data_IF_928494807047
#
_entry.id   IF_928494807047
#
_cell.length_a   1.000
_cell.length_b   1.000
_cell.length_c   1.000
_cell.angle_alpha   90.00
_cell.angle_beta   90.00
_cell.angle_gamma   90.00
#
_symmetry.space_group_name_H-M   'P 1'
#
loop_
_entity.id
_entity.type
_entity.pdbx_description
1 polymer ?
#
# COMPACT_ATOMS: atom_id res chain seq x y z
N UNK A 1 28.09 -16.37 -29.65
CA UNK A 1 27.72 -15.33 -29.69
C UNK A 1 25.75 -15.85 -29.13
N UNK A 2 25.36 -15.13 -28.86
CA UNK A 2 24.16 -15.00 -28.59
C UNK A 2 23.21 -15.00 -29.76
N UNK A 3 22.20 -16.13 -30.07
CA UNK A 3 21.20 -16.19 -31.14
C UNK A 3 20.54 -14.59 -31.55
N UNK A 4 20.29 -14.50 -32.62
CA UNK A 4 19.62 -13.25 -33.29
C UNK A 4 17.75 -13.92 -32.34
N UNK A 5 17.54 -14.78 -32.56
CA UNK A 5 16.50 -15.66 -31.97
C UNK A 5 16.40 -15.41 -30.03
N UNK A 6 17.44 -15.48 -29.54
CA UNK A 6 17.34 -15.32 -28.02
C UNK A 6 17.36 -13.72 -27.90
N UNK A 7 18.15 -13.08 -28.78
CA UNK A 7 17.24 -11.29 -28.66
C UNK A 7 16.28 -11.09 -28.98
N UNK A 8 15.46 -11.91 -30.00
CA UNK A 8 14.11 -11.70 -30.09
C UNK A 8 13.07 -12.06 -29.60
N UNK A 9 13.74 -12.99 -28.75
CA UNK A 9 13.19 -13.32 -26.87
C UNK A 9 12.73 -12.42 -26.35
N UNK A 10 14.17 -12.58 -25.68
CA UNK A 10 14.38 -11.18 -24.82
C UNK A 10 13.42 -10.08 -24.80
N UNK A 11 13.86 -9.40 -26.36
CA UNK A 11 12.64 -8.33 -26.39
C UNK A 11 11.30 -8.51 -26.69
N UNK A 12 10.72 -9.59 -27.19
CA UNK A 12 9.58 -9.80 -27.01
C UNK A 12 8.72 -10.27 -25.74
N UNK A 13 9.64 -10.35 -24.62
CA UNK A 13 9.38 -11.08 -23.10
C UNK A 13 9.42 -9.81 -22.47
N UNK A 14 10.08 -8.33 -23.01
CA UNK A 14 9.96 -7.07 -22.39
C UNK A 14 8.62 -6.44 -23.01
N UNK A 15 8.02 -6.93 -23.89
CA UNK A 15 6.39 -6.63 -24.11
C UNK A 15 5.78 -6.58 -23.62
N UNK A 16 5.29 -8.06 -22.83
CA UNK A 16 4.95 -8.64 -22.21
C UNK A 16 4.70 -8.30 -20.62
N UNK A 17 4.10 -7.02 -20.32
CA UNK A 17 3.49 -7.19 -19.11
C UNK A 17 2.28 -7.68 -18.84
N UNK A 18 1.84 -8.42 -18.46
CA UNK A 18 0.58 -8.89 -18.01
C UNK A 18 -0.51 -7.78 -17.39
N UNK A 19 -1.73 -7.31 -18.57
CA UNK A 19 -2.48 -6.48 -18.22
C UNK A 19 -3.07 -7.13 -16.17
N UNK A 20 -3.00 -6.69 -15.81
CA UNK A 20 -3.47 -6.79 -14.39
C UNK A 20 -4.87 -6.08 -14.13
N UNK A 21 -6.17 -6.64 -13.23
CA UNK A 21 -7.23 -6.20 -12.99
C UNK A 21 -7.69 -6.45 -11.95
N UNK A 22 -8.82 -5.49 -11.32
CA UNK A 22 -9.00 -5.93 -10.09
C UNK A 22 -10.62 -5.72 -9.96
N UNK A 23 -11.05 -7.15 -9.50
CA UNK A 23 -12.46 -7.10 -9.49
C UNK A 23 -12.92 -6.04 -8.84
N UNK A 24 -13.79 -4.77 -8.71
CA UNK A 24 -13.93 -3.31 -7.87
C UNK A 24 -15.86 -3.61 -7.87
N UNK A 25 -16.81 -4.01 -6.97
CA UNK A 25 -17.90 -4.16 -7.18
C UNK A 25 -18.07 -4.87 -8.46
N UNK A 26 -17.92 -6.06 -8.91
CA UNK A 26 -18.12 -7.08 -9.28
C UNK A 26 -17.75 -6.30 -11.41
N UNK A 27 -17.19 -5.10 -11.42
CA UNK A 27 -16.69 -4.80 -12.62
C UNK A 27 -15.38 -4.80 -12.34
N UNK A 28 -14.71 -4.89 -13.82
CA UNK A 28 -13.08 -5.37 -13.95
C UNK A 28 -12.54 -3.67 -14.37
N UNK A 29 -11.57 -3.50 -13.60
CA UNK A 29 -10.69 -2.57 -13.46
C UNK A 29 -9.44 -2.69 -13.40
N UNK A 30 -9.07 -2.11 -14.51
CA UNK A 30 -7.82 -2.00 -15.18
C UNK A 30 -6.47 -1.54 -14.18
N UNK A 31 -5.41 -2.02 -14.47
CA UNK A 31 -4.34 -1.72 -14.15
C UNK A 31 -3.27 -1.03 -15.19
N UNK A 32 -3.74 -0.56 -16.18
CA UNK A 32 -3.00 -0.19 -17.56
C UNK A 32 -2.20 0.78 -16.90
N UNK A 33 -2.00 1.79 -16.13
CA UNK A 33 -1.19 2.57 -15.84
C UNK A 33 -1.61 2.62 -14.38
N UNK A 34 -0.10 2.93 -13.17
CA UNK A 34 0.26 3.27 -12.10
C UNK A 34 -0.78 4.16 -11.71
N UNK A 35 -1.42 3.75 -10.54
CA UNK A 35 -2.43 4.43 -9.69
C UNK A 35 -1.84 4.68 -8.57
N UNK A 36 -2.08 6.07 -8.55
CA UNK A 36 -1.80 6.87 -6.94
C UNK A 36 -3.11 6.48 -6.01
N UNK A 37 -2.78 5.81 -4.80
CA UNK A 37 -3.29 5.56 -3.51
C UNK A 37 -2.88 6.90 -2.16
N UNK A 38 -3.60 7.78 -2.25
CA UNK A 38 -2.94 8.80 -0.82
C UNK A 38 -3.57 8.23 -0.08
N UNK A 39 -2.56 8.56 0.89
CA UNK A 39 -2.66 8.23 2.46
C UNK A 39 -3.26 9.22 3.53
N UNK A 40 -4.81 9.03 4.01
CA UNK A 40 -5.39 9.59 4.97
C UNK A 40 -6.13 9.25 6.32
N UNK A 41 -4.99 9.81 7.24
CA UNK A 41 -4.69 9.04 8.62
C UNK A 41 -5.84 9.90 9.51
N UNK A 42 -6.24 9.40 9.89
CA UNK A 42 -7.51 9.56 10.98
C UNK A 42 -7.26 9.67 12.66
N UNK A 43 -5.83 9.68 12.85
CA UNK A 43 -5.46 10.11 13.78
C UNK A 43 -5.39 11.31 14.66
N UNK A 44 -5.72 11.08 16.29
CA UNK A 44 -6.04 12.49 16.75
C UNK A 44 -4.47 13.28 16.76
N UNK A 45 -3.51 13.17 16.38
CA UNK A 45 -2.02 13.65 15.85
C UNK A 45 -2.50 14.52 14.71
N UNK A 46 -2.74 13.83 13.69
CA UNK A 46 -2.97 14.68 12.53
C UNK A 46 -4.32 15.66 12.15
N UNK A 47 -4.78 15.84 13.23
CA UNK A 47 -5.75 16.98 12.90
C UNK A 47 -6.04 17.46 14.31
N UNK A 48 -5.15 17.57 15.49
CA UNK A 48 -4.61 18.04 16.58
C UNK A 48 -4.58 19.52 16.98
N UNK A 49 -4.13 20.27 15.51
CA UNK A 49 -4.47 21.60 15.48
C UNK A 49 -6.24 22.12 15.11
N UNK A 50 -6.88 21.06 15.04
CA UNK A 50 -8.32 21.89 14.83
C UNK A 50 -9.19 21.07 15.82
N UNK A 51 -9.91 22.27 16.76
CA UNK A 51 -11.02 21.41 17.62
C UNK A 51 -12.02 19.97 17.11
N UNK A 52 -12.51 19.45 18.14
CA UNK A 52 -13.13 17.92 17.65
C UNK A 52 -14.20 18.57 16.88
N UNK A 53 -14.16 19.52 16.58
CA UNK A 53 -15.72 20.55 15.91
C UNK A 53 -15.35 20.60 14.45
N UNK A 54 -14.25 20.67 14.12
CA UNK A 54 -13.42 21.03 12.83
C UNK A 54 -13.03 19.49 12.21
N UNK A 55 -13.43 18.07 12.71
CA UNK A 55 -12.73 16.80 11.97
C UNK A 55 -13.25 16.37 10.84
N UNK A 56 -14.63 16.79 10.86
CA UNK A 56 -15.37 16.38 9.40
C UNK A 56 -14.62 17.37 8.39
N UNK A 57 -14.66 18.54 8.95
CA UNK A 57 -14.15 19.55 7.33
C UNK A 57 -12.72 19.24 7.12
N UNK A 58 -12.50 19.13 8.07
CA UNK A 58 -10.63 18.97 7.91
C UNK A 58 -10.49 17.51 6.86
N UNK A 59 -10.96 16.50 7.59
CA UNK A 59 -11.45 15.24 6.52
C UNK A 59 -11.73 15.12 5.16
N UNK A 60 -12.78 16.13 5.44
CA UNK A 60 -13.31 16.74 3.55
C UNK A 60 -12.42 17.44 2.87
N UNK A 61 -12.00 18.51 3.45
CA UNK A 61 -10.97 19.05 2.80
C UNK A 61 -9.90 18.08 1.98
N UNK A 62 -9.41 17.63 3.54
CA UNK A 62 -7.79 16.43 2.63
C UNK A 62 -8.67 15.16 1.38
N UNK A 63 -9.53 14.51 1.50
CA UNK A 63 -10.20 13.75 0.58
C UNK A 63 -10.46 14.67 -0.59
N UNK A 64 -11.10 15.52 -0.60
CA UNK A 64 -10.91 16.10 -1.93
C UNK A 64 -9.77 16.80 -2.82
N UNK A 65 -8.90 17.31 -1.63
CA UNK A 65 -8.10 17.84 -2.21
C UNK A 65 -6.82 16.71 -2.75
N UNK A 66 -7.00 15.44 -2.49
CA UNK A 66 -5.89 14.36 -2.73
C UNK A 66 -7.04 14.16 -4.36
N UNK A 67 -8.24 13.74 -4.20
CA UNK A 67 -8.98 13.99 -5.48
C UNK A 67 -8.27 14.80 -6.13
N UNK A 68 -8.88 15.75 -6.17
CA UNK A 68 -8.77 16.97 -6.97
C UNK A 68 -7.24 17.28 -7.61
N UNK A 69 -5.88 16.74 -6.61
CA UNK A 69 -5.05 16.11 -6.92
C UNK A 69 -4.62 14.91 -7.88
N UNK A 70 -5.26 13.99 -8.13
CA UNK A 70 -5.52 12.83 -9.16
C UNK A 70 -4.94 11.80 -8.14
N UNK A 71 -5.36 11.90 -7.24
CA UNK A 71 -5.38 10.44 -6.43
C UNK A 71 -6.81 9.39 -6.96
N UNK A 72 -6.35 8.14 -7.24
CA UNK A 72 -6.94 7.31 -8.06
C UNK A 72 -7.51 6.77 -6.66
N UNK A 73 -7.11 6.31 -5.85
CA UNK A 73 -7.54 5.63 -4.24
C UNK A 73 -7.42 6.38 -2.87
N UNK A 74 -8.33 6.56 -1.74
CA UNK A 74 -8.01 6.93 -0.75
C UNK A 74 -7.55 5.81 0.00
N UNK A 75 -6.77 5.84 0.71
CA UNK A 75 -6.43 4.94 1.86
C UNK A 75 -6.56 5.65 3.07
N UNK A 76 -7.58 5.12 3.85
CA UNK A 76 -7.89 5.49 5.35
C UNK A 76 -7.56 4.75 6.36
N UNK A 77 -6.49 4.90 7.00
CA UNK A 77 -6.36 4.88 8.31
C UNK A 77 -6.42 5.34 9.91
N UNK A 78 -7.43 4.49 10.86
CA UNK A 78 -7.20 4.89 12.10
C UNK A 78 -6.21 4.94 13.16
N UNK A 79 -4.69 3.79 13.07
CA UNK A 79 -4.24 3.54 13.99
C UNK A 79 -3.10 4.26 13.28
N UNK A 80 -1.87 4.73 14.12
CA UNK A 80 -0.20 5.22 13.82
C UNK A 80 0.33 3.89 13.44
N UNK A 81 0.49 3.36 12.67
CA UNK A 81 2.34 2.48 12.40
C UNK A 81 2.99 3.23 13.01
N UNK A 82 3.57 4.38 13.30
CA UNK A 82 4.53 4.90 13.71
C UNK A 82 5.34 4.50 15.33
N UNK A 83 6.25 4.45 15.68
CA UNK A 83 7.11 3.78 16.95
C UNK A 83 6.56 5.30 17.85
N UNK A 84 6.23 4.41 19.01
CA UNK A 84 5.51 4.65 20.02
C UNK A 84 4.34 5.77 19.81
N UNK A 85 3.54 5.50 18.76
CA UNK A 85 2.06 5.33 18.82
C UNK A 85 1.61 4.80 19.90
N UNK A 86 0.14 4.94 20.28
CA UNK A 86 -0.79 4.41 21.55
C UNK A 86 -1.41 3.54 21.01
N UNK A 87 -1.58 2.01 21.00
CA UNK A 87 -2.40 1.46 20.58
C UNK A 87 -4.07 1.70 20.54
N UNK A 88 -4.70 2.02 19.64
CA UNK A 88 -6.29 1.98 19.74
C UNK A 88 -7.30 0.87 20.20
N UNK A 89 -8.62 0.65 20.72
CA UNK A 89 -9.12 -0.72 20.74
C UNK A 89 -9.52 -0.50 18.89
N UNK A 90 -10.47 -1.89 18.72
CA UNK A 90 -11.18 -2.08 17.81
C UNK A 90 -12.42 -1.19 17.44
N UNK A 91 -13.00 -0.52 18.90
CA UNK A 91 -14.13 0.08 18.66
C UNK A 91 -13.72 1.36 18.57
N UNK A 92 -12.45 2.10 19.03
CA UNK A 92 -12.03 3.44 19.09
C UNK A 92 -11.89 3.51 17.31
N UNK A 93 -11.02 2.52 16.76
CA UNK A 93 -10.65 2.65 15.52
C UNK A 93 -12.18 2.70 14.60
N UNK A 94 -12.85 2.19 14.68
CA UNK A 94 -14.06 1.53 13.75
C UNK A 94 -14.76 3.06 13.90
N UNK A 95 -14.88 3.33 15.23
CA UNK A 95 -15.53 5.06 15.25
C UNK A 95 -15.09 6.47 14.65
N UNK A 96 -13.58 6.28 14.23
CA UNK A 96 -12.82 6.87 13.71
C UNK A 96 -12.88 7.09 12.12
N UNK A 97 -12.86 5.40 11.48
CA UNK A 97 -13.18 5.04 10.34
C UNK A 97 -14.62 5.29 10.37
N UNK A 98 -16.03 5.16 10.82
CA UNK A 98 -16.74 4.92 10.74
C UNK A 98 -17.47 6.87 10.37
N UNK A 99 -17.06 7.42 10.97
CA UNK A 99 -17.16 9.14 11.08
C UNK A 99 -15.98 9.29 9.68
N UNK A 100 -14.82 9.31 9.43
CA UNK A 100 -14.67 9.33 8.35
C UNK A 100 -14.96 9.09 6.81
N UNK A 101 -15.33 7.43 6.96
CA UNK A 101 -16.13 6.76 5.51
C UNK A 101 -17.28 8.18 5.28
N UNK A 102 -18.15 8.00 6.53
CA UNK A 102 -18.95 8.74 6.46
C UNK A 102 -19.01 10.02 5.52
N UNK A 103 -17.78 10.89 5.35
CA UNK A 103 -17.97 12.45 5.44
C UNK A 103 -17.25 11.90 3.58
N UNK A 104 -16.65 11.20 3.60
CA UNK A 104 -16.12 10.98 2.24
C UNK A 104 -17.26 10.62 0.96
N UNK A 105 -17.91 9.63 1.33
CA UNK A 105 -19.18 9.26 0.51
C UNK A 105 -19.62 10.29 0.81
N UNK A 106 -20.12 11.43 1.63
CA UNK A 106 -21.07 12.56 1.24
C UNK A 106 -20.39 12.98 0.29
N UNK A 107 -19.39 13.64 0.12
CA UNK A 107 -18.75 14.51 -0.65
C UNK A 107 -18.15 13.54 -1.80
N UNK A 108 -17.72 12.86 -2.16
CA UNK A 108 -17.28 11.82 -2.83
C UNK A 108 -17.70 10.53 -3.28
N UNK A 109 -19.13 9.93 -3.81
CA UNK A 109 -20.35 9.08 -3.85
C UNK A 109 -18.83 7.81 -3.92
N UNK A 110 -18.78 8.29 -5.16
CA UNK A 110 -18.23 7.26 -6.32
C UNK A 110 -16.13 7.14 -5.97
N UNK A 111 -15.74 7.53 -4.80
CA UNK A 111 -13.81 7.22 -4.65
C UNK A 111 -14.12 6.25 -4.36
N UNK A 112 -12.86 5.23 -4.57
CA UNK A 112 -12.20 4.21 -4.56
C UNK A 112 -11.44 4.30 -2.79
N UNK A 113 -12.21 3.56 -1.85
CA UNK A 113 -11.70 3.84 -0.56
C UNK A 113 -11.47 2.48 -0.10
N UNK A 114 -9.68 2.42 0.33
CA UNK A 114 -9.13 1.37 1.15
C UNK A 114 -9.25 1.44 2.21
N UNK A 115 -9.21 0.94 3.43
CA UNK A 115 -8.89 0.90 4.59
C UNK A 115 -8.06 0.21 4.83
N UNK A 116 -7.02 0.80 5.83
CA UNK A 116 -5.64 0.47 6.54
C UNK A 116 -5.80 -0.05 7.53
N UNK A 117 -6.01 -1.84 7.92
CA UNK A 117 -6.59 -1.71 9.19
C UNK A 117 -6.06 -3.43 9.01
N UNK A 118 -5.63 -4.06 10.18
CA UNK A 118 -5.45 -5.38 10.45
C UNK A 118 -6.12 -6.34 11.16
N UNK A 119 -7.63 -5.44 11.70
CA UNK A 119 -8.54 -6.08 12.41
C UNK A 119 -9.29 -6.53 11.67
N UNK A 120 -9.77 -8.08 11.31
CA UNK A 120 -11.21 -8.59 10.62
C UNK A 120 -12.32 -7.86 10.67
N UNK A 121 -12.59 -7.42 12.04
CA UNK A 121 -13.91 -7.51 12.41
C UNK A 121 -14.62 -5.75 11.25
N UNK A 122 -12.68 -5.07 11.84
CA UNK A 122 -12.91 -3.47 11.28
C UNK A 122 -13.27 -3.42 9.54
N UNK A 123 -12.28 -4.36 9.08
CA UNK A 123 -12.37 -4.64 7.71
C UNK A 123 -13.77 -4.93 7.60
N UNK A 124 -14.71 -6.21 8.13
CA UNK A 124 -15.96 -6.48 7.57
C UNK A 124 -16.78 -5.25 7.98
N UNK A 125 -16.49 -4.86 8.79
CA UNK A 125 -17.66 -3.54 9.40
C UNK A 125 -17.71 -2.16 8.14
N UNK A 126 -16.57 -2.40 7.63
CA UNK A 126 -16.05 -0.52 6.67
C UNK A 126 -17.00 -1.15 5.07
N UNK A 127 -16.38 -2.69 4.94
CA UNK A 127 -16.45 -3.33 3.56
C UNK A 127 -18.42 -2.83 3.85
N UNK A 128 -18.62 -3.77 4.68
CA UNK A 128 -20.06 -4.24 4.61
C UNK A 128 -21.55 -2.39 4.92
N UNK A 129 -21.03 -1.67 5.93
CA UNK A 129 -21.74 -1.01 6.00
C UNK A 129 -21.56 0.73 5.57
N UNK A 130 -19.90 0.59 4.66
CA UNK A 130 -20.12 1.80 4.24
C UNK A 130 -19.35 2.16 2.99
N UNK A 131 -19.15 0.63 2.39
CA UNK A 131 -19.11 0.33 0.71
C UNK A 131 -17.61 0.42 0.38
N UNK A 132 -16.55 0.51 1.56
CA UNK A 132 -15.13 0.31 1.01
C UNK A 132 -14.58 -1.06 -0.21
N UNK A 133 -14.21 -0.68 -0.87
CA UNK A 133 -13.64 -1.05 -1.98
C UNK A 133 -12.34 -2.44 -2.32
N UNK A 134 -11.58 -2.02 -0.97
CA UNK A 134 -10.40 -2.58 -0.90
C UNK A 134 -9.87 -2.58 0.68
N UNK A 135 -8.81 -3.96 0.98
CA UNK A 135 -8.26 -4.00 2.18
C UNK A 135 -6.69 -3.38 2.43
N UNK A 136 -6.63 -2.58 3.09
CA UNK A 136 -4.94 -2.75 3.14
C UNK A 136 -4.74 -3.35 4.68
N UNK A 137 -3.89 -4.51 4.79
CA UNK A 137 -3.73 -5.12 5.74
C UNK A 137 -1.82 -4.93 5.99
N UNK A 138 -1.59 -4.67 6.37
CA UNK A 138 -0.10 -3.89 6.47
C UNK A 138 0.83 -5.06 7.80
N UNK A 139 -0.38 -5.81 7.98
CA UNK A 139 0.83 -7.32 9.03
C UNK A 139 0.50 -8.74 7.79
N UNK A 140 -0.54 -8.64 6.64
CA UNK A 140 -0.33 -9.87 6.11
C UNK A 140 -1.14 -10.40 7.12
N UNK A 141 -2.06 -10.44 7.55
CA UNK A 141 -2.80 -11.92 7.94
C UNK A 141 -2.16 -12.15 9.42
N UNK A 142 -1.24 -11.98 10.14
CA UNK A 142 -0.30 -12.52 11.08
C UNK A 142 -0.81 -11.65 12.49
N UNK A 143 -1.57 -10.60 12.46
CA UNK A 143 -1.83 -9.97 13.96
C UNK A 143 -3.62 -10.50 14.30
N UNK A 144 -4.27 -10.63 13.06
CA UNK A 144 -5.48 -11.37 13.24
C UNK A 144 -5.54 -12.24 12.36
N UNK A 145 -5.61 -13.61 12.79
CA UNK A 145 -5.63 -14.98 11.85
C UNK A 145 -7.34 -15.40 11.10
N UNK A 146 -8.06 -14.67 11.66
CA UNK A 146 -9.34 -14.29 10.73
C UNK A 146 -9.66 -13.39 9.33
N UNK A 147 -8.70 -12.58 9.37
CA UNK A 147 -8.50 -11.69 8.14
C UNK A 147 -8.11 -12.47 6.83
N UNK A 148 -7.87 -13.78 6.44
CA UNK A 148 -7.99 -14.12 5.63
C UNK A 148 -9.27 -15.18 5.21
N UNK A 149 -9.89 -15.65 6.10
CA UNK A 149 -11.29 -16.18 6.17
C UNK A 149 -12.35 -15.04 6.06
N UNK A 150 -12.14 -13.99 6.36
CA UNK A 150 -12.92 -12.61 6.20
C UNK A 150 -12.64 -11.83 4.78
N UNK A 151 -11.55 -11.51 4.33
CA UNK A 151 -11.28 -12.11 3.12
C UNK A 151 -11.81 -12.07 2.04
N UNK A 152 -11.64 -13.86 2.22
CA UNK A 152 -12.37 -14.46 1.61
C UNK A 152 -13.82 -14.44 1.28
N UNK A 153 -14.69 -14.08 2.64
CA UNK A 153 -15.91 -13.89 2.29
C UNK A 153 -16.60 -12.50 1.68
N UNK A 154 -15.90 -11.48 2.00
CA UNK A 154 -15.99 -10.14 1.43
C UNK A 154 -15.54 -10.16 -0.33
N UNK A 155 -14.59 -10.49 -1.05
CA UNK A 155 -14.89 -10.83 -2.03
C UNK A 155 -13.52 -9.47 -3.03
N UNK A 156 -13.46 -8.54 -2.14
CA UNK A 156 -12.96 -7.13 -2.13
C UNK A 156 -11.02 -7.47 -2.46
N UNK A 157 -10.77 -6.75 -3.24
CA UNK A 157 -9.42 -6.52 -3.52
C UNK A 157 -8.41 -6.35 -2.34
N UNK A 158 -7.73 -7.43 -1.87
CA UNK A 158 -6.67 -7.25 -0.59
C UNK A 158 -5.47 -7.12 -1.02
N UNK A 159 -4.68 -5.98 0.05
CA UNK A 159 -3.20 -5.46 0.05
C UNK A 159 -2.93 -6.42 1.03
N UNK A 160 -1.85 -7.61 0.31
CA UNK A 160 -1.18 -8.95 1.10
C UNK A 160 0.58 -7.73 1.55
N UNK A 161 0.80 -7.15 2.74
CA UNK A 161 1.92 -6.60 2.96
C UNK A 161 2.44 -7.52 3.82
N UNK A 162 3.77 -7.87 3.27
CA UNK A 162 5.37 -8.59 3.67
C UNK A 162 5.44 -8.38 4.84
N UNK A 163 5.52 -8.30 6.32
CA UNK A 163 5.97 -7.78 7.29
C UNK A 163 6.80 -8.48 8.21
N UNK A 164 7.92 -8.25 8.59
CA UNK A 164 8.70 -9.25 9.61
C UNK A 164 8.49 -9.06 11.39
N UNK A 165 7.18 -9.08 11.22
CA UNK A 165 6.68 -8.90 12.77
C UNK A 165 6.31 -10.48 13.32
N UNK A 166 7.28 -10.82 14.43
CA UNK A 166 6.83 -11.63 15.35
C UNK A 166 5.90 -12.01 16.18
N UNK A 167 5.10 -12.78 16.08
CA UNK A 167 3.73 -12.75 16.73
C UNK A 167 4.17 -12.99 18.85
N UNK A 168 5.22 -13.03 18.70
CA UNK A 168 5.79 -13.25 20.40
C UNK A 168 6.27 -11.62 20.54
N UNK A 169 6.09 -10.70 19.67
CA UNK A 169 6.47 -9.24 20.37
C UNK A 169 5.13 -8.33 19.71
N UNK A 170 4.79 -7.71 20.28
CA UNK A 170 3.61 -7.61 20.42
C UNK A 170 3.77 -5.69 19.71
N UNK A 171 5.29 -5.51 19.77
CA UNK A 171 5.92 -4.58 18.83
C UNK A 171 5.86 -4.14 17.40
N UNK A 172 4.72 -3.29 16.89
CA UNK A 172 4.81 -3.15 15.48
C UNK A 172 6.31 -2.26 15.22
N UNK A 173 6.73 -1.87 15.98
CA UNK A 173 7.60 -1.10 15.51
C UNK A 173 9.35 -1.35 15.89
N UNK A 174 9.13 -2.22 16.22
CA UNK A 174 10.64 -3.11 16.40
C UNK A 174 11.92 -3.44 15.10
N UNK A 175 12.31 -2.24 14.97
CA UNK A 175 13.07 -2.14 13.54
C UNK A 175 14.39 -3.17 14.30
N UNK A 176 14.45 -4.24 13.18
CA UNK A 176 15.63 -4.89 13.39
C UNK A 176 17.03 -4.71 13.57
N UNK A 177 17.61 -5.17 14.31
CA UNK A 177 19.33 -4.70 14.68
C UNK A 177 20.51 -5.15 13.86
N UNK A 178 19.59 -6.60 13.16
CA UNK A 178 21.00 -7.29 12.06
C UNK A 178 20.17 -7.06 10.53
N UNK A 179 20.60 -7.48 9.62
CA UNK A 179 20.28 -7.69 8.00
C UNK A 179 19.80 -8.67 7.86
N UNK A 180 18.84 -8.97 6.96
CA UNK A 180 18.46 -10.60 7.04
C UNK A 180 19.50 -10.75 5.31
N UNK A 181 20.25 -11.29 5.93
CA UNK A 181 20.63 -11.49 4.29
C UNK A 181 20.37 -12.37 3.33
N UNK A 182 19.19 -12.50 3.91
CA UNK A 182 18.27 -13.30 2.36
C UNK A 182 16.59 -12.38 2.64
N UNK A 183 16.79 -11.42 2.75
CA UNK A 183 15.37 -10.30 2.76
C UNK A 183 14.44 -10.59 1.51
N UNK A 184 15.33 -10.60 0.64
CA UNK A 184 13.85 -10.66 -0.71
C UNK A 184 13.58 -12.39 -0.88
N UNK A 185 14.89 -13.04 -0.80
CA UNK A 185 13.94 -14.57 -0.79
C UNK A 185 13.00 -15.18 0.34
N UNK A 186 13.43 -14.31 1.37
CA UNK A 186 12.42 -14.71 2.74
C UNK A 186 11.03 -13.81 2.37
N UNK A 187 10.79 -12.31 1.48
CA UNK A 187 9.82 -11.79 1.29
C UNK A 187 9.20 -12.28 0.24
N UNK A 188 9.97 -12.56 -0.89
CA UNK A 188 8.85 -13.78 -1.80
C UNK A 188 8.50 -15.15 -1.68
N UNK A 189 9.04 -15.69 -0.83
CA UNK A 189 8.63 -16.88 -0.39
C UNK A 189 7.36 -17.13 0.92
N UNK A 190 7.43 -15.75 1.25
CA UNK A 190 6.32 -15.54 2.45
C UNK A 190 4.87 -15.12 1.73
N UNK A 191 5.29 -13.99 0.60
CA UNK A 191 4.08 -13.67 -0.06
C UNK A 191 3.62 -14.77 -0.96
N UNK A 192 4.83 -16.23 -1.42
CA UNK A 192 3.80 -16.75 -2.21
C UNK A 192 3.03 -18.02 -1.40
N UNK A 193 3.45 -17.73 -0.29
CA UNK A 193 3.30 -19.01 0.62
C UNK A 193 1.18 -18.34 0.94
N UNK A 194 1.48 -17.01 1.68
CA UNK A 194 0.06 -16.35 1.72
C UNK A 194 -0.82 -16.57 0.57
N UNK A 195 -0.03 -15.90 -0.67
CA UNK A 195 -1.01 -16.01 -1.98
C UNK A 195 -1.64 -17.41 -2.70
N UNK A 196 -0.71 -18.28 -1.84
CA UNK A 196 -1.21 -19.88 -2.25
C UNK A 196 -2.36 -19.73 -1.53
N UNK A 197 -2.34 -19.56 -0.11
CA UNK A 197 -3.60 -20.04 1.08
C UNK A 197 -4.55 -19.04 0.36
N UNK A 198 -4.23 -17.62 0.24
CA UNK A 198 -5.54 -16.79 0.06
C UNK A 198 -6.18 -17.43 -1.55
N UNK A 199 -5.58 -17.85 -2.61
CA UNK A 199 -6.12 -18.66 -3.69
C UNK A 199 -6.37 -19.70 -3.58
N UNK A 200 -6.47 -20.79 -2.71
CA UNK A 200 -7.08 -21.85 -1.79
C UNK A 200 -8.38 -21.58 -1.94
N UNK A 201 -8.84 -20.23 -1.14
CA UNK A 201 -10.12 -19.60 -0.19
C UNK A 201 -10.73 -19.11 -1.35
N UNK A 202 -10.50 -18.68 -1.87
CA UNK A 202 -11.30 -18.14 -3.58
C UNK A 202 -10.86 -16.78 -3.52
N UNK A 203 -9.85 -16.17 -3.20
CA UNK A 203 -9.48 -14.67 -3.04
C UNK A 203 -8.48 -14.71 -4.41
N UNK A 204 -8.94 -13.92 -5.39
CA UNK A 204 -8.31 -13.72 -6.29
C UNK A 204 -7.73 -12.50 -6.67
N UNK A 205 -8.20 -11.32 -5.87
CA UNK A 205 -7.77 -10.29 -6.07
C UNK A 205 -7.07 -9.72 -5.04
N UNK A 206 -5.51 -10.26 -5.40
CA UNK A 206 -4.49 -9.67 -4.40
C UNK A 206 -3.40 -8.93 -4.77
N UNK A 207 -3.02 -7.98 -3.98
CA UNK A 207 -2.41 -6.73 -4.41
C UNK A 207 -0.80 -6.77 -3.62
N UNK A 208 0.24 -7.40 -3.86
CA UNK A 208 1.42 -7.62 -2.75
C UNK A 208 1.92 -6.25 -2.82
N UNK A 209 2.40 -6.01 -1.55
CA UNK A 209 3.09 -4.65 -0.91
C UNK A 209 4.52 -5.11 0.23
N UNK A 210 5.67 -5.30 -0.61
CA UNK A 210 6.83 -5.86 0.15
C UNK A 210 7.12 -5.06 1.50
N UNK A 211 6.49 -4.43 1.74
CA UNK A 211 6.41 -3.84 3.05
C UNK A 211 7.55 -3.31 3.64
N UNK A 212 7.83 -2.26 2.74
CA UNK A 212 9.30 -1.29 2.81
C UNK A 212 8.71 -0.52 4.81
N UNK A 213 10.19 -0.50 5.29
CA UNK A 213 9.98 -0.43 6.73
C UNK A 213 9.30 -0.93 7.81
N UNK A 214 8.73 -2.43 7.38
CA UNK A 214 7.83 -2.92 7.87
C UNK A 214 8.80 -3.94 9.27
N UNK A 215 9.61 -4.07 10.31
CA UNK A 215 10.45 -5.03 10.31
C UNK A 215 11.96 -5.38 9.58
N UNK A 216 12.44 -4.34 8.73
CA UNK A 216 13.63 -4.23 8.19
C UNK A 216 14.66 -3.18 8.36
N UNK A 217 15.59 -3.72 8.14
CA UNK A 217 16.55 -2.98 8.61
C UNK A 217 17.07 -1.39 6.85
N UNK A 218 17.83 -0.54 7.36
CA UNK A 218 17.83 0.59 6.17
C UNK A 218 18.61 -0.26 4.75
N UNK A 219 19.67 -1.56 5.51
CA UNK A 219 20.02 -1.96 3.89
C UNK A 219 18.97 -2.63 3.34
N UNK A 220 18.23 -4.12 4.42
CA UNK A 220 17.01 -4.63 3.64
C UNK A 220 15.99 -3.47 2.78
N UNK A 221 15.61 -2.67 3.45
CA UNK A 221 14.55 -1.94 2.16
C UNK A 221 15.66 -1.05 1.09
N UNK A 222 16.59 -1.05 0.61
CA UNK A 222 17.76 -0.73 -0.14
C UNK A 222 17.49 -1.97 -1.64
N UNK A 223 17.90 -3.10 -0.22
CA UNK A 223 18.16 -4.41 -1.46
C UNK A 223 16.66 -4.91 -1.81
N UNK A 224 15.57 -4.54 -1.11
CA UNK A 224 14.28 -4.52 -1.86
C UNK A 224 14.08 -4.12 -2.86
N UNK A 225 14.32 -2.83 -2.54
CA UNK A 225 14.02 -1.98 -3.71
C UNK A 225 14.77 -2.09 -5.10
N UNK A 226 15.78 -2.54 -5.01
CA UNK A 226 17.16 -2.97 -5.49
C UNK A 226 16.72 -4.16 -6.61
N UNK A 227 15.71 -4.96 -6.13
CA UNK A 227 15.15 -6.61 -6.77
C UNK A 227 13.75 -6.10 -6.89
N UNK A 228 12.78 -4.97 -6.72
CA UNK A 228 11.62 -4.59 -7.25
C UNK A 228 10.75 -5.57 -8.35
N UNK A 229 11.69 -5.58 -9.34
CA UNK A 229 11.23 -5.58 -10.19
C UNK A 229 10.97 -8.12 -10.48
N UNK A 230 11.52 -7.95 -9.91
CA UNK A 230 12.06 -9.94 -9.28
C UNK A 230 10.26 -10.46 -8.77
N UNK A 231 9.41 -9.44 -8.11
CA UNK A 231 8.19 -10.04 -7.62
C UNK A 231 7.24 -9.69 -8.55
N UNK A 232 7.20 -9.57 -9.69
CA UNK A 232 6.56 -9.56 -10.63
C UNK A 232 6.40 -11.35 -10.93
N UNK A 233 7.53 -12.18 -10.52
CA UNK A 233 7.17 -13.84 -10.79
C UNK A 233 5.99 -14.18 -10.12
N UNK A 234 5.47 -13.08 -9.20
CA UNK A 234 4.41 -13.81 -8.01
C UNK A 234 2.95 -13.74 -8.71
N UNK A 235 2.92 -13.05 -10.00
CA UNK A 235 1.87 -12.72 -10.97
C UNK A 235 0.54 -12.04 -10.40
N UNK A 236 0.81 -10.71 -9.32
CA UNK A 236 0.58 -9.91 -8.69
C UNK A 236 0.06 -8.40 -8.89
N UNK A 237 -0.66 -7.72 -8.65
CA UNK A 237 -0.41 -6.42 -8.94
C UNK A 237 0.77 -5.79 -7.57
N UNK A 238 1.30 -4.98 -7.86
CA UNK A 238 2.66 -4.68 -6.92
C UNK A 238 2.29 -3.06 -6.48
N UNK A 239 1.89 -3.42 -5.04
CA UNK A 239 2.08 -1.65 -4.79
C UNK A 239 3.50 -1.46 -3.83
N UNK A 240 3.51 0.17 -3.96
CA UNK A 240 4.65 0.73 -3.80
C UNK A 240 4.54 1.84 -2.08
N UNK A 241 4.92 1.53 -1.11
CA UNK A 241 4.99 2.42 0.34
C UNK A 241 6.22 3.47 0.67
N UNK A 242 6.42 3.76 0.04
CA UNK A 242 8.15 4.37 0.50
C UNK A 242 8.01 5.78 0.77
N UNK A 243 6.54 6.43 0.72
CA UNK A 243 6.57 8.10 0.98
C UNK A 243 7.09 8.11 2.29
N UNK A 244 8.06 9.14 2.31
CA UNK A 244 8.93 9.89 4.08
C UNK A 244 9.28 8.94 4.76
N UNK A 245 9.21 7.83 4.29
CA UNK A 245 10.20 6.60 5.02
C UNK A 245 11.04 6.90 5.51
N UNK A 246 11.31 5.65 6.75
CA UNK A 246 12.69 6.19 7.21
C UNK A 246 13.83 5.63 6.50
N UNK A 247 13.59 5.17 5.91
CA UNK A 247 15.14 4.35 4.69
C UNK A 247 15.10 5.73 3.83
N UNK A 248 14.31 6.54 3.59
CA UNK A 248 14.89 7.71 2.74
C UNK A 248 15.49 9.26 3.76
N UNK A 249 14.70 9.32 4.74
CA UNK A 249 15.16 10.41 5.78
C UNK A 249 16.50 10.21 6.48
N UNK A 250 16.64 9.11 6.78
CA UNK A 250 17.73 8.55 8.01
C UNK A 250 18.71 8.77 6.99
N UNK A 251 18.86 7.93 5.57
CA UNK A 251 19.90 7.91 4.68
C UNK A 251 20.24 9.23 4.55
N UNK A 252 19.35 10.37 3.95
CA UNK A 252 19.67 11.67 3.96
C UNK A 252 20.16 12.32 4.83
N UNK A 253 19.87 11.69 5.84
CA UNK A 253 20.10 12.97 7.22
C UNK A 253 19.14 13.64 6.80
N UNK A 254 17.66 13.92 7.07
CA UNK A 254 16.99 14.78 6.60
C UNK A 254 15.27 14.56 7.98
N UNK A 255 14.65 15.48 8.30
CA UNK A 255 13.45 15.16 8.45
C UNK A 255 12.78 14.33 7.50
N UNK A 256 11.45 13.89 8.03
CA UNK A 256 9.91 13.36 7.27
C UNK A 256 9.85 14.25 6.31
N UNK A 257 9.76 15.59 6.95
CA UNK A 257 8.93 16.88 6.34
C UNK A 257 9.87 17.19 5.32
N UNK A 258 11.26 16.88 5.49
CA UNK A 258 12.08 17.23 4.32
C UNK A 258 12.40 16.31 3.01
N UNK A 259 11.80 15.33 3.08
CA UNK A 259 12.11 13.80 3.00
C UNK A 259 11.45 14.11 1.30
N UNK A 260 10.80 15.02 0.62
CA UNK A 260 9.68 14.92 -0.28
C UNK A 260 10.48 14.67 -2.02
N UNK A 261 11.95 14.80 -2.06
CA UNK A 261 12.89 14.90 -3.06
C UNK A 261 13.21 13.59 -3.22
N UNK A 262 13.53 12.87 -2.01
CA UNK A 262 13.94 11.93 -1.93
C UNK A 262 12.72 10.41 -2.46
N UNK A 263 11.96 10.92 -1.84
CA UNK A 263 10.94 9.87 -1.78
C UNK A 263 9.92 10.11 -3.54
N UNK A 264 10.28 11.16 -3.92
CA UNK A 264 9.94 11.41 -5.88
C UNK A 264 10.83 10.56 -6.58
N UNK A 265 12.30 9.99 -5.85
CA UNK A 265 13.68 9.89 -6.28
C UNK A 265 13.19 8.43 -6.58
N UNK A 266 12.44 8.19 -4.98
CA UNK A 266 12.09 6.36 -4.77
C UNK A 266 11.04 5.88 -5.57
N UNK A 267 10.10 6.88 -5.66
CA UNK A 267 8.97 6.40 -6.44
C UNK A 267 9.07 6.35 -7.87
N UNK A 268 10.21 7.25 -8.68
CA UNK A 268 10.09 7.12 -9.92
C UNK A 268 11.30 5.73 -10.66
N UNK A 269 12.14 5.18 -9.38
CA UNK A 269 12.77 3.83 -9.61
C UNK A 269 11.53 2.97 -9.41
N UNK A 270 10.46 2.91 -8.49
CA UNK A 270 9.35 1.82 -8.27
C UNK A 270 9.05 1.71 -9.71
N UNK A 271 8.36 2.83 -10.01
CA UNK A 271 8.09 2.88 -11.50
C UNK A 271 8.56 2.36 -12.44
N UNK A 272 9.77 2.82 -12.57
CA UNK A 272 10.69 2.08 -13.54
C UNK A 272 10.92 1.01 -13.29
N UNK A 273 10.88 0.04 -12.05
CA UNK A 273 10.33 -1.38 -11.65
C UNK A 273 9.48 -2.21 -11.87
N UNK A 274 8.30 -1.46 -12.36
CA UNK A 274 7.04 -1.68 -12.63
C UNK A 274 6.15 -1.86 -11.42
N UNK A 275 6.37 -0.89 -10.31
CA UNK A 275 4.84 -0.53 -9.57
C UNK A 275 3.73 -0.12 -10.34
N UNK A 276 2.60 -1.08 -9.73
CA UNK A 276 1.47 -0.85 -10.35
C UNK A 276 0.54 0.58 -9.31
N UNK A 277 0.95 0.63 -8.06
CA UNK A 277 0.45 1.50 -7.35
C UNK A 277 1.61 2.38 -6.64
N UNK A 278 1.17 3.60 -6.25
CA UNK A 278 2.32 4.02 -5.47
C UNK A 278 1.27 4.55 -4.02
N UNK A 279 1.51 4.12 -2.98
CA UNK A 279 0.81 4.52 -1.75
C UNK A 279 1.78 5.87 -1.01
N UNK A 280 0.77 7.05 -1.06
CA UNK A 280 1.93 7.96 -0.54
C UNK A 280 1.25 9.29 0.17
N UNK A 281 2.00 10.33 0.42
CA UNK A 281 1.64 11.39 1.79
C UNK A 281 1.26 12.53 0.21
N UNK A 282 2.17 12.68 -0.46
CA UNK A 282 2.02 13.35 -1.63
C UNK A 282 1.64 13.45 -3.27
N UNK A 283 0.52 13.66 -3.25
CA UNK A 283 0.09 12.88 -5.19
C UNK A 283 0.29 13.75 -5.49
N UNK A 284 0.28 15.04 -5.75
CA UNK A 284 0.89 15.76 -6.70
C UNK A 284 1.52 14.85 -7.32
N UNK A 285 2.56 15.14 -6.51
CA UNK A 285 4.35 14.78 -6.61
C UNK A 285 4.33 13.25 -7.55
N UNK A 286 3.61 12.22 -7.14
CA UNK A 286 3.56 10.76 -7.40
C UNK A 286 2.45 10.73 -8.75
N UNK A 287 1.82 11.62 -9.24
CA UNK A 287 1.08 11.64 -10.38
C UNK A 287 2.04 12.59 -11.47
N UNK A 288 2.97 13.38 -11.12
CA UNK A 288 4.10 14.29 -11.99
C UNK A 288 5.14 13.01 -12.03
N UNK A 289 5.51 11.98 -11.19
CA UNK A 289 6.24 11.16 -11.64
C UNK A 289 5.58 9.71 -12.21
N UNK A 290 4.34 9.51 -12.11
CA UNK A 290 3.75 8.78 -13.35
C UNK A 290 3.92 8.88 -14.69
N UNK A 291 3.51 10.61 -14.59
CA UNK A 291 3.34 11.20 -16.12
C UNK A 291 5.10 11.30 -16.79
N UNK A 292 5.57 11.52 -15.90
CA UNK A 292 7.05 11.21 -16.43
C UNK A 292 7.72 10.19 -17.24
N UNK A 293 7.54 8.54 -16.16
CA UNK A 293 7.64 7.48 -16.70
C UNK A 293 6.92 6.86 -17.59
N UNK A 294 5.52 6.95 -17.60
CA UNK A 294 4.87 6.88 -18.57
C UNK A 294 4.97 7.25 -20.19
N UNK A 295 5.94 9.06 -19.81
CA UNK A 295 5.87 9.45 -21.26
C UNK A 295 7.13 8.44 -21.75
N UNK A 296 8.16 8.57 -20.70
CA UNK A 296 9.35 7.33 -21.10
C UNK A 296 8.87 6.20 -21.79
N UNK A 297 8.03 5.40 -21.12
CA UNK A 297 7.67 4.11 -21.49
C UNK A 297 7.29 3.83 -22.92
N UNK A 298 6.70 5.32 -23.65
CA UNK A 298 5.85 5.32 -24.70
C UNK A 298 6.56 5.89 -25.95
N UNK A 299 7.94 6.08 -25.68
CA UNK A 299 8.84 7.44 -26.97
C UNK A 299 9.18 6.21 -27.77
#
# INVERSE_FOLDING_TARGET
MISAVCLYICSMMQKYTPSHTLNINGELFPLDKPLVMGILNVTEESFYAASRAFLPEAIAMAAKSMLDLGADIIDIGACSTKPGASPIDEEEEMRRLGSALKVIRDIAPEALISVDTFRSAVAEQCVSEYGVQLINDVSGGKLDTRMFDTVARLQVPYILTHSNYDNKKTDINNTPTTSDNNIFQSTMHSLAQSINTLHLMGVNDIIIDPGFGFGKTLDDNYHLLGHLEELHMLDCPLLVGVSRKSMIYNHLGCTPEEALNGTTAMHTIALMKGAHILRVHDVKEAVEAIRIVEKLKHS
#
